data_IF_759143237038
#
_entry.id   IF_759143237038
#
_cell.length_a   1.000
_cell.length_b   1.000
_cell.length_c   1.000
_cell.angle_alpha   90.00
_cell.angle_beta   90.00
_cell.angle_gamma   90.00
#
_symmetry.space_group_name_H-M   'P 1'
#
loop_
_entity.id
_entity.type
_entity.pdbx_description
1 polymer ?
#
# COMPACT_ATOMS: atom_id res chain seq x y z
N UNK A 1 21.31 -1.17 12.60
CA UNK A 1 20.56 -0.22 11.48
C UNK A 1 19.64 -1.44 11.02
N UNK A 2 18.47 -1.25 10.93
CA UNK A 2 17.53 -1.83 10.02
C UNK A 2 17.32 -1.53 8.97
N UNK A 3 17.06 -2.32 8.42
CA UNK A 3 17.06 -1.53 6.54
C UNK A 3 15.36 -0.86 6.52
N UNK A 4 14.48 -0.60 7.38
CA UNK A 4 13.55 -0.47 7.21
C UNK A 4 13.48 1.60 6.65
N UNK A 5 12.86 1.25 5.57
CA UNK A 5 12.61 2.92 5.20
C UNK A 5 13.17 3.09 3.05
N UNK A 6 13.95 1.22 2.84
CA UNK A 6 14.14 1.28 1.56
C UNK A 6 13.14 0.76 0.61
N UNK A 7 12.68 1.12 -0.47
CA UNK A 7 12.22 0.62 -1.40
C UNK A 7 13.39 -0.47 -2.10
N UNK A 8 12.98 -1.74 -2.52
CA UNK A 8 14.04 -2.33 -2.81
C UNK A 8 13.46 -2.86 -4.25
N UNK A 9 13.82 -2.78 -5.60
CA UNK A 9 13.52 -3.08 -6.68
C UNK A 9 14.06 -4.24 -7.00
N UNK A 10 13.57 -5.17 -7.31
CA UNK A 10 13.76 -6.52 -7.94
C UNK A 10 13.82 -6.72 -9.20
N UNK A 11 14.23 -7.85 -9.81
CA UNK A 11 14.48 -8.57 -11.23
C UNK A 11 13.89 -9.42 -11.01
N UNK A 12 12.81 -10.16 -11.72
CA UNK A 12 12.47 -11.78 -11.90
C UNK A 12 13.22 -12.07 -12.35
N UNK A 13 14.09 -13.44 -12.15
CA UNK A 13 14.74 -14.58 -13.00
C UNK A 13 13.51 -15.73 -13.86
N UNK A 14 13.15 -15.30 -15.03
CA UNK A 14 12.17 -15.76 -15.75
C UNK A 14 12.57 -17.36 -15.94
N UNK A 15 13.88 -17.27 -16.37
CA UNK A 15 14.58 -18.80 -16.51
C UNK A 15 14.10 -19.82 -15.00
N UNK A 16 14.55 -19.60 -14.07
CA UNK A 16 14.24 -19.50 -13.00
C UNK A 16 12.33 -19.50 -12.86
N UNK A 17 11.95 -18.97 -13.27
CA UNK A 17 10.31 -19.39 -12.74
C UNK A 17 9.47 -20.09 -14.17
N UNK A 18 10.08 -20.73 -15.34
CA UNK A 18 9.99 -21.31 -16.25
C UNK A 18 10.04 -22.91 -15.60
N UNK A 19 11.09 -22.51 -14.91
CA UNK A 19 11.74 -24.35 -14.36
C UNK A 19 10.60 -24.49 -13.13
N UNK A 20 10.07 -23.05 -12.72
CA UNK A 20 9.03 -23.66 -10.98
C UNK A 20 9.99 -23.09 -10.07
N UNK A 21 11.07 -22.32 -10.37
CA UNK A 21 11.43 -21.84 -9.17
C UNK A 21 11.18 -20.20 -9.06
N UNK A 22 11.04 -19.68 -7.90
CA UNK A 22 11.40 -18.52 -6.94
C UNK A 22 12.54 -17.98 -7.55
N UNK A 23 13.31 -16.66 -8.45
CA UNK A 23 14.13 -16.26 -8.30
C UNK A 23 14.15 -14.47 -8.47
N UNK A 24 14.78 -14.52 -7.72
CA UNK A 24 14.42 -12.47 -7.70
C UNK A 24 16.20 -12.20 -7.92
N UNK A 25 16.43 -11.01 -8.41
CA UNK A 25 17.97 -10.33 -7.82
C UNK A 25 17.72 -8.85 -7.47
N UNK A 26 18.44 -8.19 -6.70
CA UNK A 26 18.29 -6.98 -6.27
C UNK A 26 18.80 -6.10 -7.49
N UNK A 27 18.17 -5.04 -8.00
CA UNK A 27 18.16 -4.26 -9.23
C UNK A 27 18.87 -3.00 -8.60
N UNK A 28 17.96 -2.20 -7.82
CA UNK A 28 18.70 -1.24 -6.77
C UNK A 28 17.34 -0.66 -5.23
N UNK A 29 18.15 0.18 -4.81
CA UNK A 29 17.03 0.67 -3.70
C UNK A 29 16.74 2.37 -3.40
N UNK A 30 16.04 2.53 -3.23
CA UNK A 30 15.34 3.73 -2.77
C UNK A 30 14.99 4.39 -2.31
N UNK A 31 15.68 5.39 -1.48
CA UNK A 31 15.22 5.68 -0.12
C UNK A 31 13.79 6.51 0.03
N UNK A 32 13.21 6.18 0.63
CA UNK A 32 11.80 6.85 0.67
C UNK A 32 11.66 8.08 1.75
N UNK A 33 11.25 9.31 1.10
CA UNK A 33 10.95 10.41 1.70
C UNK A 33 9.72 10.91 2.40
N UNK A 34 9.83 11.81 3.29
CA UNK A 34 8.33 12.47 3.93
C UNK A 34 8.26 13.48 2.94
N UNK A 35 7.51 14.69 3.17
CA UNK A 35 6.69 15.23 2.26
C UNK A 35 7.89 16.85 2.52
N UNK A 36 8.77 16.59 3.80
CA UNK A 36 9.85 17.68 3.92
C UNK A 36 11.20 17.37 3.41
N UNK A 37 11.21 16.10 2.46
CA UNK A 37 12.47 15.45 2.22
C UNK A 37 13.69 14.84 3.09
N UNK A 38 12.90 14.34 4.13
CA UNK A 38 13.73 13.74 4.94
C UNK A 38 13.14 12.38 4.74
N UNK A 39 14.24 11.31 5.12
CA UNK A 39 13.94 9.47 5.26
C UNK A 39 12.85 9.52 5.98
N UNK A 40 12.07 8.73 5.04
CA UNK A 40 10.83 8.52 5.86
C UNK A 40 11.26 7.31 6.37
N UNK A 41 10.42 6.62 7.36
CA UNK A 41 10.33 5.28 8.26
C UNK A 41 9.46 4.72 7.30
N UNK A 42 9.54 3.31 6.80
CA UNK A 42 8.43 3.00 6.59
C UNK A 42 8.44 1.16 7.17
N UNK A 43 7.78 0.81 8.27
CA UNK A 43 8.12 -0.29 8.80
C UNK A 43 6.17 -1.25 7.88
N UNK A 44 7.00 -2.56 7.94
CA UNK A 44 5.70 -3.37 7.90
C UNK A 44 5.48 -3.01 6.20
N UNK A 45 5.47 -2.90 4.62
CA UNK A 45 5.02 -2.83 3.62
C UNK A 45 4.87 -4.31 3.41
N UNK A 46 3.22 -3.84 3.11
CA UNK A 46 2.44 -4.40 2.36
C UNK A 46 2.00 -4.51 0.74
N UNK A 47 1.94 -3.54 -0.04
CA UNK A 47 1.62 -3.17 -1.69
C UNK A 47 2.46 -2.21 -1.84
N UNK A 48 2.17 -1.92 -3.57
CA UNK A 48 2.31 -0.88 -4.06
C UNK A 48 2.20 -0.88 -5.24
N UNK A 49 1.97 0.63 -6.23
CA UNK A 49 1.27 -0.07 -7.39
C UNK A 49 1.90 1.62 -7.63
N UNK A 50 1.95 1.86 -9.47
CA UNK A 50 1.98 2.65 -9.50
C UNK A 50 0.86 3.33 -10.50
N UNK A 51 0.97 4.45 -10.64
CA UNK A 51 -0.51 4.66 -12.05
C UNK A 51 -0.35 4.29 -13.07
N UNK A 52 -0.88 4.08 -13.92
CA UNK A 52 -0.46 3.65 -15.67
C UNK A 52 0.70 4.65 -16.74
N UNK A 53 0.89 5.61 -16.18
CA UNK A 53 1.67 6.62 -17.15
C UNK A 53 2.82 6.42 -15.90
N UNK A 54 2.89 5.92 -14.55
CA UNK A 54 3.99 5.75 -13.77
C UNK A 54 4.20 7.06 -13.35
N UNK A 55 3.58 8.20 -12.80
CA UNK A 55 3.50 9.48 -12.59
C UNK A 55 3.70 9.20 -11.03
N UNK A 56 2.60 8.58 -10.71
CA UNK A 56 2.59 8.53 -9.12
C UNK A 56 2.99 7.02 -8.87
N UNK A 57 3.31 7.13 -7.32
CA UNK A 57 3.68 5.34 -6.82
C UNK A 57 2.81 5.51 -5.64
N UNK A 58 1.57 4.39 -5.77
CA UNK A 58 0.79 4.10 -3.89
C UNK A 58 1.41 3.49 -3.47
N UNK A 59 2.06 3.11 -2.12
CA UNK A 59 2.42 2.23 -1.44
C UNK A 59 1.88 2.03 -0.10
N UNK A 60 1.44 1.04 0.74
CA UNK A 60 0.72 0.46 1.45
C UNK A 60 1.74 -0.24 2.73
N UNK A 61 1.74 0.42 4.06
CA UNK A 61 1.90 0.02 5.49
C UNK A 61 1.33 -0.26 6.38
N UNK A 62 1.78 -1.00 7.11
CA UNK A 62 1.06 -1.65 8.69
C UNK A 62 0.73 -2.98 8.84
N UNK A 63 0.86 -3.41 10.23
CA UNK A 63 0.77 -4.82 10.67
C UNK A 63 -0.58 -4.41 12.06
N UNK A 64 -1.05 -5.38 12.22
CA UNK A 64 -1.99 -5.33 13.44
C UNK A 64 -1.60 -5.46 15.02
N UNK A 65 -0.01 -5.36 15.12
CA UNK A 65 0.46 -4.52 16.22
C UNK A 65 0.83 -3.38 15.92
N UNK A 66 0.89 -2.93 14.55
CA UNK A 66 1.09 -1.26 14.82
C UNK A 66 0.38 -0.51 16.19
N UNK A 67 0.97 0.85 16.31
CA UNK A 67 -0.25 1.44 17.65
C UNK A 67 0.31 2.21 16.60
N UNK A 68 1.29 3.32 16.21
CA UNK A 68 1.07 4.38 15.07
C UNK A 68 0.33 4.32 13.81
N UNK A 69 -0.81 4.63 14.16
CA UNK A 69 -1.91 5.00 13.17
C UNK A 69 -1.76 6.24 12.12
N UNK A 70 -0.56 7.06 12.39
CA UNK A 70 -0.36 8.49 11.60
C UNK A 70 1.15 7.72 10.55
N UNK A 71 1.67 6.97 11.12
CA UNK A 71 2.96 6.20 10.34
C UNK A 71 2.45 5.56 9.29
N UNK A 72 0.93 4.48 9.26
CA UNK A 72 0.59 3.85 8.79
C UNK A 72 -0.40 3.59 7.71
N UNK A 73 -0.49 3.34 6.88
CA UNK A 73 -2.07 3.53 5.61
C UNK A 73 -1.34 3.59 4.20
N UNK A 74 -1.70 4.42 3.56
CA UNK A 74 -1.54 4.14 1.73
C UNK A 74 -0.92 5.39 2.23
N UNK A 75 0.14 5.75 1.30
CA UNK A 75 1.09 6.75 1.16
C UNK A 75 1.58 6.56 -0.67
N UNK A 76 1.33 8.72 -0.61
CA UNK A 76 0.83 8.81 -2.34
C UNK A 76 2.63 9.60 -2.31
N UNK A 77 3.51 8.82 -3.30
CA UNK A 77 4.82 9.55 -3.38
C UNK A 77 4.57 9.31 -5.36
N UNK A 78 5.75 10.61 -5.09
CA UNK A 78 6.38 11.35 -6.53
C UNK A 78 7.50 9.95 -7.03
N UNK A 79 7.86 10.10 -8.31
CA UNK A 79 8.73 9.86 -9.17
C UNK A 79 9.99 9.54 -8.53
N UNK A 80 10.07 10.64 -7.32
CA UNK A 80 11.68 10.82 -6.86
C UNK A 80 11.50 9.92 -5.30
N UNK A 81 10.40 9.25 -5.64
CA UNK A 81 9.85 8.47 -4.33
C UNK A 81 9.95 9.50 -2.52
N UNK A 82 9.29 10.95 -2.73
CA UNK A 82 8.82 12.43 -1.92
C UNK A 82 7.80 11.97 -1.67
N UNK A 83 6.98 11.90 -0.46
CA UNK A 83 5.91 11.37 0.29
C UNK A 83 4.73 12.71 -0.36
N UNK A 84 4.14 12.95 -1.15
CA UNK A 84 3.14 14.28 -1.75
C UNK A 84 1.64 13.68 -0.60
N UNK A 85 1.22 12.75 -0.57
CA UNK A 85 0.30 13.19 0.34
C UNK A 85 0.00 11.27 0.91
N UNK A 86 -0.57 11.28 2.14
CA UNK A 86 -0.73 10.13 3.26
C UNK A 86 -2.42 10.25 3.52
N UNK A 87 -2.90 8.73 3.74
CA UNK A 87 -3.85 8.46 4.04
C UNK A 87 -4.41 8.48 5.64
N UNK A 88 -5.19 9.13 5.60
CA UNK A 88 -5.41 9.59 7.03
C UNK A 88 -6.43 7.97 7.86
N UNK A 89 -6.60 7.66 9.04
CA UNK A 89 -7.43 6.42 9.86
C UNK A 89 -8.54 7.35 10.38
N UNK A 90 -10.25 7.18 9.54
CA UNK A 90 -11.34 7.06 10.34
C UNK A 90 -11.38 8.45 10.19
N UNK A 91 -10.78 9.26 9.35
CA UNK A 91 -11.22 11.19 8.77
C UNK A 91 -10.75 11.34 8.06
N UNK A 92 -11.19 12.85 7.30
CA UNK A 92 -10.27 13.37 6.12
C UNK A 92 -11.14 12.75 4.48
N UNK A 93 -10.46 13.67 3.59
CA UNK A 93 -10.70 12.89 2.18
C UNK A 93 -10.20 11.67 1.72
N UNK A 94 -8.97 11.51 2.03
CA UNK A 94 -8.48 10.60 1.56
C UNK A 94 -8.30 9.78 3.05
N UNK A 95 -9.44 8.43 3.17
CA UNK A 95 -9.46 7.89 4.27
C UNK A 95 -9.35 6.73 4.40
N UNK A 96 -7.87 5.88 4.75
CA UNK A 96 -7.98 4.41 4.50
C UNK A 96 -7.77 4.70 6.25
N UNK A 97 -8.95 3.79 6.98
CA UNK A 97 -9.74 3.77 8.12
C UNK A 97 -8.74 2.35 8.31
N UNK A 98 -8.46 1.87 9.70
CA UNK A 98 -8.00 0.30 10.00
C UNK A 98 -7.39 0.36 11.51
N UNK A 99 -7.81 -0.57 12.40
CA UNK A 99 -7.73 -0.47 13.79
C UNK A 99 -7.12 -1.87 14.01
N UNK A 100 -5.51 -1.66 13.91
CA UNK A 100 -4.48 -2.72 14.41
C UNK A 100 -4.79 -2.76 16.34
N UNK A 101 -4.12 -3.93 16.82
CA UNK A 101 -3.85 -4.26 18.00
C UNK A 101 -5.69 -4.69 18.42
N UNK A 102 -5.59 -4.83 19.82
CA UNK A 102 -6.81 -5.50 20.48
C UNK A 102 -8.23 -4.15 20.54
N UNK A 103 -9.46 -4.19 19.96
CA UNK A 103 -10.15 -5.48 19.77
C UNK A 103 -10.02 -6.41 18.13
N UNK A 104 -9.53 -5.81 17.23
CA UNK A 104 -10.06 -5.45 15.66
C UNK A 104 -8.42 -6.19 15.01
N UNK A 105 -7.00 -6.23 15.09
CA UNK A 105 -6.32 -6.65 14.94
C UNK A 105 -6.14 -6.54 13.33
N UNK A 106 -6.65 -5.34 12.36
CA UNK A 106 -6.50 -5.18 11.02
C UNK A 106 -5.55 -4.94 10.68
N UNK A 107 -5.19 -5.34 9.47
CA UNK A 107 -4.21 -5.51 8.84
C UNK A 107 -4.21 -4.92 7.03
N UNK A 108 -3.65 -4.43 6.59
CA UNK A 108 -3.00 -3.90 5.44
C UNK A 108 -2.76 -5.05 4.65
N UNK A 109 -3.16 -5.42 3.32
CA UNK A 109 -2.59 -6.47 2.57
C UNK A 109 -2.60 -6.63 1.26
N UNK A 110 -2.56 -5.27 0.73
CA UNK A 110 -2.20 -4.81 -0.64
C UNK A 110 -2.97 -3.71 -1.19
N UNK A 111 -2.23 -3.42 -2.48
CA UNK A 111 -2.84 -2.25 -3.42
C UNK A 111 -2.84 -2.33 -4.70
N UNK A 112 -3.83 -1.91 -5.44
CA UNK A 112 -3.96 -1.71 -6.87
C UNK A 112 -4.33 -0.96 -7.47
N UNK A 113 -3.91 -0.12 -8.04
CA UNK A 113 -4.23 0.82 -9.23
C UNK A 113 -5.26 0.40 -10.27
N UNK A 114 -6.17 0.05 -10.60
CA UNK A 114 -7.12 -0.20 -11.73
C UNK A 114 -8.55 0.49 -11.79
N UNK A 115 -8.55 1.27 -12.78
CA UNK A 115 -9.64 2.55 -13.05
C UNK A 115 -10.80 1.34 -13.76
N UNK A 116 -11.83 1.73 -12.57
CA UNK A 116 -13.15 1.34 -12.98
C UNK A 116 -14.57 1.91 -12.83
N UNK A 117 -14.37 3.43 -13.30
CA UNK A 117 -15.37 4.17 -13.57
C UNK A 117 -16.71 4.07 -14.81
N UNK A 118 -15.68 2.96 -15.43
CA UNK A 118 -16.13 2.80 -17.03
C UNK A 118 -17.31 1.85 -17.17
N UNK A 119 -17.58 1.33 -15.75
CA UNK A 119 -19.22 0.85 -15.40
C UNK A 119 -18.90 -1.04 -15.54
N UNK A 120 -17.61 -1.28 -16.27
CA UNK A 120 -17.03 -2.61 -16.63
C UNK A 120 -17.31 -3.31 -15.54
N UNK A 121 -17.11 -3.33 -14.09
CA UNK A 121 -17.44 -4.20 -13.18
C UNK A 121 -18.19 -2.96 -12.34
N UNK A 122 -19.86 -4.54 -12.25
CA UNK A 122 -20.83 -4.28 -10.93
C UNK A 122 -20.25 -3.73 -9.73
N UNK A 123 -21.28 -2.73 -9.52
CA UNK A 123 -20.75 -2.47 -7.95
C UNK A 123 -19.19 -2.13 -7.54
N UNK A 124 -18.36 -2.28 -8.27
CA UNK A 124 -16.65 -1.31 -7.55
C UNK A 124 -16.62 -0.33 -8.84
N UNK A 125 -16.07 0.89 -8.11
CA UNK A 125 -16.01 1.96 -8.76
C UNK A 125 -14.66 2.65 -7.95
N UNK A 126 -14.28 3.15 -8.38
CA UNK A 126 -12.87 4.20 -8.80
C UNK A 126 -11.68 3.44 -9.05
N UNK A 127 -10.48 3.70 -8.37
CA UNK A 127 -9.32 4.08 -9.53
C UNK A 127 -8.41 2.99 -7.95
N UNK A 128 -8.41 3.14 -6.86
CA UNK A 128 -7.68 2.69 -6.18
C UNK A 128 -8.11 1.43 -4.76
N UNK A 129 -7.57 0.58 -5.27
CA UNK A 129 -8.26 -0.71 -4.62
C UNK A 129 -7.20 -1.08 -3.17
N UNK A 130 -7.88 -1.04 -2.01
CA UNK A 130 -6.96 -1.93 -1.00
C UNK A 130 -7.54 -3.37 -0.20
N UNK A 131 -6.83 -4.32 -0.04
CA UNK A 131 -7.19 -5.00 0.87
C UNK A 131 -6.94 -5.36 2.07
N UNK A 132 -7.64 -5.68 3.20
CA UNK A 132 -7.36 -4.94 3.90
C UNK A 132 -7.89 -6.64 5.27
N UNK A 133 -6.33 -6.92 5.74
CA UNK A 133 -7.50 -8.59 6.82
C UNK A 133 -7.65 -7.81 8.30
N UNK A 134 -9.38 -8.40 8.40
CA UNK A 134 -9.77 -8.33 10.26
C UNK A 134 -8.88 -9.46 10.44
N UNK A 135 -8.19 -9.82 11.45
CA UNK A 135 -7.11 -10.95 12.33
C UNK A 135 -8.00 -11.56 13.12
N UNK A 136 -9.63 -11.86 13.49
CA UNK A 136 -10.54 -12.14 14.50
C UNK A 136 -9.84 -13.69 14.65
N UNK A 137 -8.79 -14.08 15.56
CA UNK A 137 -8.96 -15.39 16.71
C UNK A 137 -9.80 -15.06 17.71
N UNK A 138 -10.83 -15.84 18.47
CA UNK A 138 -10.43 -17.27 17.37
C UNK A 138 -11.48 -17.80 16.36
N UNK A 139 -12.40 -16.60 15.85
CA UNK A 139 -13.34 -16.71 14.79
C UNK A 139 -12.36 -16.47 13.72
N UNK A 140 -13.05 -16.71 12.29
CA UNK A 140 -12.27 -16.92 10.99
C UNK A 140 -12.25 -15.25 10.28
N UNK A 141 -10.71 -15.26 9.84
CA UNK A 141 -10.07 -13.91 9.13
C UNK A 141 -11.55 -13.46 7.98
N UNK A 142 -11.88 -12.20 8.16
CA UNK A 142 -12.75 -11.31 7.43
C UNK A 142 -11.43 -10.69 6.26
N UNK A 143 -11.61 -10.49 5.34
CA UNK A 143 -11.14 -10.12 3.99
C UNK A 143 -12.12 -8.54 3.41
N UNK A 144 -11.35 -7.39 3.92
CA UNK A 144 -12.48 -6.06 3.03
C UNK A 144 -11.73 -5.26 1.87
N UNK A 145 -12.65 -5.60 0.78
CA UNK A 145 -12.23 -4.75 -0.82
C UNK A 145 -12.11 -3.33 -0.48
N UNK A 146 -11.33 -2.20 0.18
CA UNK A 146 -11.87 -1.06 -0.09
C UNK A 146 -11.65 -0.58 -1.32
N UNK A 147 -12.22 0.40 -1.94
CA UNK A 147 -12.39 1.13 -3.31
C UNK A 147 -12.51 2.42 -2.86
N UNK A 148 -11.18 3.52 -3.79
CA UNK A 148 -10.89 4.92 -3.18
C UNK A 148 -11.37 5.13 -4.65
N UNK A 149 -11.95 6.38 -4.92
CA UNK A 149 -11.99 7.81 -6.10
C UNK A 149 -11.43 8.49 -5.95
N UNK A 150 -10.68 8.79 -7.27
CA UNK A 150 -10.08 9.82 -7.58
C UNK A 150 -11.03 11.41 -7.31
N UNK A 151 -10.65 12.26 -6.35
CA UNK A 151 -11.69 13.48 -5.90
C UNK A 151 -10.65 14.73 -6.88
N UNK A 152 -11.29 14.55 -8.20
CA UNK A 152 -11.44 15.57 -9.00
C UNK A 152 -11.62 17.02 -8.98
N UNK A 153 -12.55 17.39 -7.86
CA UNK A 153 -12.38 18.89 -7.36
C UNK A 153 -11.52 19.61 -6.80
N UNK A 154 -9.68 19.53 -7.36
CA UNK A 154 -8.98 20.51 -6.94
C UNK A 154 -7.89 20.10 -7.83
#
# INVERSE_FOLDING_TARGET
MTDEGRLRAYRPDFIKLFQGEVGFSLVTSYVLKDIRGNRLDFPHPQGGCFTPDGQVFFAMNGYYKDTDRDACGIHVFDTNFRRMAHSTNGYGTFNYEFHPGWSAYEEPEGLTYWDRNDGRSPQIRGCLHAIMNDQNWPSDDTFYFKHYEKDESL
#
